data_IF_358082227883
#
_entry.id   IF_358082227883
#
_cell.length_a   1.000
_cell.length_b   1.000
_cell.length_c   1.000
_cell.angle_alpha   90.00
_cell.angle_beta   90.00
_cell.angle_gamma   90.00
#
_symmetry.space_group_name_H-M   'P 1'
#
loop_
_entity.id
_entity.type
_entity.pdbx_description
1 polymer ?
#
# COMPACT_ATOMS: atom_id res chain seq x y z
N UNK A 1 12.54 1.90 8.03
CA UNK A 1 11.43 2.77 8.05
C UNK A 1 10.72 3.21 9.55
N UNK A 2 11.10 3.95 10.18
CA UNK A 2 10.43 4.31 11.32
C UNK A 2 8.78 4.10 11.31
N UNK A 3 7.69 3.97 12.25
CA UNK A 3 6.62 3.97 12.51
C UNK A 3 6.65 5.18 13.40
N UNK A 4 5.91 5.83 12.35
CA UNK A 4 5.47 7.25 12.90
C UNK A 4 4.69 7.54 14.10
N UNK A 5 4.90 7.33 15.62
CA UNK A 5 3.86 7.43 16.69
C UNK A 5 3.34 8.26 16.41
N UNK A 6 1.86 8.60 16.04
CA UNK A 6 0.98 9.35 16.44
C UNK A 6 0.29 9.25 18.06
N UNK A 7 0.40 10.38 18.31
CA UNK A 7 0.21 10.61 19.67
C UNK A 7 -1.55 11.11 19.98
N UNK A 8 -2.39 10.52 20.24
CA UNK A 8 -3.27 10.77 20.47
C UNK A 8 -3.74 11.41 22.18
N UNK A 9 -4.59 12.51 21.32
CA UNK A 9 -4.40 13.83 22.51
C UNK A 9 -5.53 13.88 23.37
N UNK A 10 -5.94 12.44 23.83
CA UNK A 10 -6.57 12.14 24.85
C UNK A 10 -6.77 10.98 25.85
N UNK A 11 -6.07 10.39 27.11
CA UNK A 11 -5.65 9.30 27.68
C UNK A 11 -5.09 8.38 26.94
N UNK A 12 -3.77 8.45 27.35
CA UNK A 12 -2.76 7.71 27.48
C UNK A 12 -2.32 6.01 26.11
N UNK A 13 -3.08 6.21 25.15
CA UNK A 13 -3.18 4.92 24.40
C UNK A 13 -2.44 5.68 23.30
N UNK A 14 -1.37 4.59 23.34
CA UNK A 14 -0.28 4.86 22.09
C UNK A 14 -1.02 4.24 20.73
N UNK A 15 -1.85 4.98 20.28
CA UNK A 15 -2.51 4.09 18.74
C UNK A 15 -1.48 4.63 17.57
N UNK A 16 -0.53 3.65 17.14
CA UNK A 16 0.18 3.50 15.90
C UNK A 16 -0.63 2.96 14.50
N UNK A 17 -0.99 3.78 13.83
CA UNK A 17 -1.51 3.46 12.31
C UNK A 17 -0.15 3.06 11.47
N UNK A 18 -0.32 2.21 10.59
CA UNK A 18 0.72 1.78 9.76
C UNK A 18 0.49 2.02 8.04
N UNK A 19 1.67 2.37 7.84
CA UNK A 19 1.50 2.69 5.95
C UNK A 19 0.99 1.39 5.42
N UNK A 20 0.01 2.04 4.98
CA UNK A 20 -0.76 1.59 4.18
C UNK A 20 -2.73 0.87 4.50
N UNK A 21 -2.37 1.16 6.25
CA UNK A 21 -3.67 1.22 6.61
C UNK A 21 -5.01 2.15 5.96
N UNK A 22 -6.02 1.49 5.63
CA UNK A 22 -7.14 2.23 5.16
C UNK A 22 -8.03 2.63 6.35
N UNK A 23 -7.67 3.66 6.31
CA UNK A 23 -9.31 4.65 7.34
C UNK A 23 -10.19 5.61 6.52
N UNK A 24 -11.44 5.55 7.57
CA UNK A 24 -12.65 6.00 6.88
C UNK A 24 -12.78 7.83 7.72
N UNK A 25 -12.82 8.88 6.93
CA UNK A 25 -12.89 10.34 7.42
C UNK A 25 -14.27 10.37 8.01
N UNK A 26 -14.76 10.92 9.46
CA UNK A 26 -15.81 10.71 10.08
C UNK A 26 -16.36 12.20 9.98
N UNK A 27 -15.15 13.25 10.39
CA UNK A 27 -15.71 14.58 10.21
C UNK A 27 -14.13 15.50 9.81
N UNK A 28 -14.20 16.48 9.33
CA UNK A 28 -13.39 17.49 9.62
C UNK A 28 -13.50 18.71 10.10
N UNK A 29 -12.74 19.37 10.79
CA UNK A 29 -12.93 20.05 11.39
C UNK A 29 -12.61 21.76 10.54
N UNK A 30 -13.26 23.09 10.99
CA UNK A 30 -12.49 24.48 10.40
C UNK A 30 -11.28 24.32 10.34
N UNK A 31 -10.43 23.96 11.57
CA UNK A 31 -8.64 24.09 11.82
C UNK A 31 -8.70 22.68 10.94
N UNK A 32 -8.63 22.40 10.09
CA UNK A 32 -8.38 21.01 9.62
C UNK A 32 -7.98 20.06 10.08
N UNK A 33 -8.56 19.81 11.40
CA UNK A 33 -8.45 18.40 12.27
C UNK A 33 -9.27 17.29 11.72
N UNK A 34 -8.94 16.35 11.10
CA UNK A 34 -9.63 15.02 10.96
C UNK A 34 -9.96 14.11 11.85
N UNK A 35 -11.12 13.81 12.13
CA UNK A 35 -11.45 12.07 13.05
C UNK A 35 -11.33 11.12 11.51
N UNK A 36 -10.76 10.26 12.23
CA UNK A 36 -10.88 9.11 10.76
C UNK A 36 -11.05 7.80 12.12
N UNK A 37 -11.62 7.25 11.50
CA UNK A 37 -11.92 5.64 11.96
C UNK A 37 -11.32 4.85 11.01
N UNK A 38 -10.08 3.83 11.80
CA UNK A 38 -9.14 3.06 11.59
C UNK A 38 -9.56 1.79 12.56
N UNK A 39 -10.28 0.44 11.83
CA UNK A 39 -11.13 -0.28 11.80
C UNK A 39 -12.19 -0.36 13.39
N UNK A 40 -11.57 -0.23 14.35
CA UNK A 40 -12.35 0.21 15.44
C UNK A 40 -12.16 1.57 16.28
N UNK A 41 -11.11 1.85 15.61
CA UNK A 41 -10.46 2.95 16.88
C UNK A 41 -10.45 4.57 16.02
N UNK A 42 -10.73 5.69 16.66
CA UNK A 42 -11.34 6.98 15.84
C UNK A 42 -10.32 7.79 16.06
N UNK A 43 -9.17 8.18 15.28
CA UNK A 43 -7.90 8.85 15.64
C UNK A 43 -8.34 10.35 15.20
N UNK A 44 -7.59 11.53 15.71
CA UNK A 44 -7.71 12.36 15.65
C UNK A 44 -6.48 12.74 14.90
N UNK A 45 -6.43 13.25 14.04
CA UNK A 45 -4.92 14.27 12.58
C UNK A 45 -4.92 15.45 12.80
N UNK A 46 -4.08 16.31 13.19
CA UNK A 46 -3.70 17.50 13.35
C UNK A 46 -3.23 17.68 11.55
N UNK A 47 -3.41 19.29 11.27
CA UNK A 47 -3.13 19.93 9.95
C UNK A 47 -1.62 19.39 9.50
N UNK A 48 -0.75 19.18 10.29
CA UNK A 48 0.89 18.50 10.51
C UNK A 48 0.79 17.16 10.02
N UNK A 49 -0.34 16.38 10.31
CA UNK A 49 -0.50 15.08 10.05
C UNK A 49 -0.91 14.64 8.87
N UNK A 50 -1.41 16.18 8.12
CA UNK A 50 -2.17 15.40 7.16
C UNK A 50 -1.36 14.97 6.16
N UNK A 51 -0.16 15.99 5.96
CA UNK A 51 0.80 15.69 4.75
C UNK A 51 1.10 13.52 4.61
N UNK A 52 0.66 12.96 5.97
CA UNK A 52 0.97 11.16 5.78
C UNK A 52 -0.58 10.92 5.41
N UNK A 53 -1.46 11.77 5.25
CA UNK A 53 -2.61 11.16 4.68
C UNK A 53 -2.97 10.85 3.19
N UNK A 54 -3.40 10.41 2.35
CA UNK A 54 -3.32 10.48 1.07
C UNK A 54 -4.88 9.15 0.52
N UNK A 55 -5.59 9.88 -0.14
CA UNK A 55 -6.49 9.50 -0.34
C UNK A 55 -7.06 8.19 -0.86
N UNK A 56 -7.64 7.37 -0.62
CA UNK A 56 -7.76 5.91 -0.75
C UNK A 56 -8.46 4.90 -1.91
N UNK A 57 -9.05 6.10 -2.62
CA UNK A 57 -9.37 5.08 -4.29
C UNK A 57 -8.95 4.50 -4.79
N UNK A 58 -7.67 4.84 -4.92
CA UNK A 58 -6.65 4.26 -5.92
C UNK A 58 -5.32 3.99 -5.02
N UNK A 59 -5.03 3.21 -4.96
CA UNK A 59 -3.51 2.41 -4.44
C UNK A 59 -2.76 1.73 -5.20
N UNK A 60 -1.25 1.91 -5.06
CA UNK A 60 -0.45 0.75 -6.07
C UNK A 60 -0.40 -0.20 -4.73
N UNK A 61 0.07 -1.83 -5.44
CA UNK A 61 0.00 -3.13 -5.22
C UNK A 61 1.26 -3.29 -4.26
N UNK A 62 2.17 -2.52 -3.72
CA UNK A 62 2.83 -2.35 -3.20
C UNK A 62 2.95 -1.85 -1.42
N UNK A 63 1.71 -0.97 -1.84
CA UNK A 63 1.09 -0.37 -0.54
C UNK A 63 0.24 -1.20 0.09
N UNK A 64 -0.40 -1.79 -0.31
CA UNK A 64 -1.65 -2.90 -0.37
C UNK A 64 -0.83 -4.27 0.41
N UNK A 65 0.77 -4.29 0.33
CA UNK A 65 1.26 -5.57 0.96
C UNK A 65 0.52 -6.13 2.71
N UNK A 66 -0.01 -6.96 2.44
CA UNK A 66 -0.34 -7.54 3.97
C UNK A 66 -2.15 -6.84 4.17
N UNK A 67 -2.42 -6.31 3.53
CA UNK A 67 -3.64 -6.25 3.41
C UNK A 67 -4.84 -7.11 1.90
N UNK A 68 -5.73 -7.38 2.15
CA UNK A 68 -6.70 -8.52 0.71
C UNK A 68 -8.38 -7.35 1.32
N UNK A 69 -8.52 -7.82 -0.36
CA UNK A 69 -9.92 -6.97 -0.91
C UNK A 69 -10.92 -7.84 -1.50
N UNK A 70 -11.75 -7.81 -1.10
CA UNK A 70 -13.22 -8.80 -1.92
C UNK A 70 -12.84 -8.67 -3.44
N UNK A 71 -12.87 -7.67 -3.64
CA UNK A 71 -12.99 -7.55 -5.37
C UNK A 71 -11.36 -6.13 -5.54
N UNK A 72 -10.97 -6.91 -6.99
CA UNK A 72 -10.04 -5.80 -7.15
C UNK A 72 -10.57 -5.48 -8.29
N UNK A 73 -10.19 -4.45 -9.04
CA UNK A 73 -10.10 -3.17 -10.13
C UNK A 73 -8.53 -3.28 -10.51
N UNK A 74 -7.82 -4.11 -11.63
CA UNK A 74 -6.26 -3.24 -11.70
C UNK A 74 -6.35 -3.25 -13.34
N UNK A 75 -5.23 -2.06 -13.28
CA UNK A 75 -5.10 -1.45 -14.60
C UNK A 75 -3.87 -1.70 -14.71
N UNK A 76 -3.45 -2.16 -16.40
CA UNK A 76 -2.48 -2.82 -16.62
C UNK A 76 -2.28 -2.37 -18.03
N UNK A 77 -1.14 -1.25 -18.45
CA UNK A 77 -1.40 -0.51 -19.13
C UNK A 77 0.27 -0.23 -20.02
N UNK A 78 0.15 -0.07 -21.29
CA UNK A 78 1.73 -0.24 -21.88
C UNK A 78 2.94 0.79 -21.46
N UNK A 79 1.82 2.34 -21.34
CA UNK A 79 2.60 3.07 -20.41
C UNK A 79 3.50 2.95 -19.37
N UNK A 80 2.81 2.00 -18.33
CA UNK A 80 3.69 1.19 -16.82
C UNK A 80 4.52 0.04 -17.62
N UNK A 81 5.15 -0.11 -18.55
CA UNK A 81 6.04 -1.20 -19.02
C UNK A 81 7.34 -0.95 -17.76
N UNK A 82 7.82 -0.21 -17.76
CA UNK A 82 9.31 0.67 -16.89
C UNK A 82 8.82 -0.63 -15.37
N UNK A 83 7.38 -0.78 -15.14
CA UNK A 83 6.93 -0.94 -13.49
C UNK A 83 6.59 -3.01 -13.59
N UNK A 84 5.86 -2.83 -14.92
CA UNK A 84 5.23 -4.03 -15.11
C UNK A 84 6.00 -5.26 -15.56
N UNK A 85 6.04 -6.52 -14.45
CA UNK A 85 6.85 -7.76 -14.45
C UNK A 85 5.31 -8.71 -13.79
N UNK A 86 5.98 -10.18 -13.97
CA UNK A 86 5.21 -10.90 -13.17
C UNK A 86 5.19 -10.41 -11.89
N UNK A 87 5.96 -10.28 -10.84
CA UNK A 87 5.85 -10.16 -9.46
C UNK A 87 5.22 -9.03 -9.05
N UNK A 88 5.13 -8.20 -9.64
CA UNK A 88 3.96 -6.63 -9.21
C UNK A 88 2.12 -7.45 -9.83
N UNK A 89 2.38 -8.23 -10.88
CA UNK A 89 1.09 -8.64 -11.94
C UNK A 89 0.85 -9.75 -10.10
N UNK A 90 1.38 -10.74 -10.28
CA UNK A 90 1.47 -11.77 -9.24
C UNK A 90 0.73 -10.88 -7.97
N UNK A 91 1.54 -9.91 -7.31
CA UNK A 91 1.28 -9.15 -6.11
C UNK A 91 -0.27 -9.37 -6.27
N UNK A 92 -0.47 -8.11 -7.30
CA UNK A 92 -1.87 -7.27 -7.98
C UNK A 92 -2.87 -8.60 -7.57
N UNK A 93 -3.06 -9.47 -8.00
CA UNK A 93 -3.68 -10.69 -8.14
C UNK A 93 -4.03 -11.13 -7.13
N UNK A 94 -3.29 -11.76 -6.33
CA UNK A 94 -3.26 -11.89 -4.73
C UNK A 94 -3.58 -11.22 -3.93
N UNK A 95 -3.96 -9.99 -4.29
CA UNK A 95 -4.58 -9.26 -2.60
C UNK A 95 -6.46 -9.30 -3.11
N UNK A 96 -6.58 -10.37 -4.12
CA UNK A 96 -8.46 -10.24 -4.42
C UNK A 96 -8.54 -11.55 -3.36
N UNK A 97 -9.76 -11.82 -2.67
CA UNK A 97 -10.04 -12.81 -2.30
C UNK A 97 -11.37 -13.26 -2.72
N UNK A 98 -12.22 -12.83 -3.54
CA UNK A 98 -13.03 -13.26 -4.42
C UNK A 98 -12.95 -13.01 -5.56
N UNK A 99 -12.49 -12.02 -6.71
CA UNK A 99 -12.54 -11.73 -7.61
C UNK A 99 -11.74 -10.73 -8.22
N UNK A 100 -11.32 -10.49 -9.58
CA UNK A 100 -10.79 -9.16 -9.68
C UNK A 100 -11.14 -8.97 -11.37
N UNK A 101 -11.35 -7.60 -11.51
CA UNK A 101 -11.76 -7.11 -12.77
C UNK A 101 -10.31 -6.66 -13.18
N UNK A 102 -9.26 -7.23 -14.48
CA UNK A 102 -8.32 -6.63 -15.43
C UNK A 102 -8.92 -5.68 -16.12
N UNK A 103 -8.46 -4.32 -16.49
CA UNK A 103 -8.65 -3.50 -17.39
C UNK A 103 -7.29 -2.52 -17.62
N UNK A 104 -7.24 -3.01 -19.48
CA UNK A 104 -6.23 -2.65 -20.04
C UNK A 104 -5.82 -3.37 -21.00
N UNK A 105 -4.23 -3.32 -21.54
CA UNK A 105 -4.00 -3.78 -22.98
C UNK A 105 -3.65 -4.89 -22.49
N UNK A 106 -3.80 -5.93 -23.69
CA UNK A 106 -3.45 -7.31 -23.80
C UNK A 106 -2.07 -7.60 -23.80
N UNK A 107 -1.38 -6.67 -24.46
CA UNK A 107 -0.08 -6.65 -24.86
C UNK A 107 0.98 -6.38 -23.22
N UNK A 108 0.46 -5.38 -22.75
CA UNK A 108 1.39 -4.90 -21.42
C UNK A 108 1.18 -6.39 -20.50
N UNK A 109 0.19 -6.84 -20.08
CA UNK A 109 -0.27 -7.95 -19.33
C UNK A 109 0.49 -9.06 -20.11
N UNK A 110 1.06 -9.34 -21.58
CA UNK A 110 1.81 -10.54 -22.16
C UNK A 110 3.00 -10.03 -21.54
N UNK A 111 3.48 -8.56 -21.92
CA UNK A 111 5.22 -8.20 -21.39
C UNK A 111 4.84 -8.31 -19.91
N UNK A 112 4.18 -8.18 -18.97
CA UNK A 112 4.26 -8.16 -17.18
C UNK A 112 4.47 -9.84 -17.23
N UNK A 113 3.96 -10.65 -17.93
CA UNK A 113 4.18 -12.31 -17.29
C UNK A 113 5.29 -12.74 -18.13
N UNK A 114 5.93 -12.07 -19.25
CA UNK A 114 7.53 -12.43 -20.02
C UNK A 114 8.09 -12.33 -18.77
N UNK A 115 7.92 -10.66 -18.34
CA UNK A 115 9.18 -10.07 -17.52
C UNK A 115 9.16 -10.32 -16.22
N UNK A 116 10.64 -10.99 -16.24
CA UNK A 116 11.34 -11.28 -14.59
C UNK A 116 10.87 -10.04 -13.55
N UNK A 117 10.73 -9.84 -12.40
CA UNK A 117 11.63 -9.00 -11.59
C UNK A 117 13.00 -8.40 -11.22
N UNK A 118 13.41 -7.64 -11.21
CA UNK A 118 14.92 -7.57 -11.27
C UNK A 118 15.17 -8.27 -9.77
N UNK A 119 15.60 -9.38 -9.81
CA UNK A 119 16.42 -10.31 -9.12
C UNK A 119 17.60 -9.95 -8.74
N UNK A 120 18.28 -9.42 -9.28
CA UNK A 120 19.53 -8.54 -8.85
C UNK A 120 19.62 -7.72 -7.59
N UNK A 121 19.06 -8.06 -6.63
CA UNK A 121 19.19 -7.74 -5.25
C UNK A 121 20.59 -8.04 -4.43
N UNK A 122 21.79 -7.38 -5.11
CA UNK A 122 22.61 -7.71 -4.16
C UNK A 122 22.42 -7.42 -2.54
N UNK A 123 22.45 -8.53 -1.88
CA UNK A 123 22.32 -8.98 -0.43
C UNK A 123 23.68 -9.85 -0.11
N UNK A 124 23.98 -8.54 0.91
CA UNK A 124 25.59 -8.86 1.04
C UNK A 124 26.09 -10.45 1.50
N UNK A 125 24.04 -10.95 2.82
CA UNK A 125 24.32 -11.87 3.07
C UNK A 125 24.60 -13.31 2.29
N UNK A 126 25.09 -13.12 1.38
CA UNK A 126 25.63 -14.40 0.36
C UNK A 126 27.35 -14.61 0.64
N UNK A 127 27.85 -13.11 1.00
CA UNK A 127 29.04 -13.15 1.23
C UNK A 127 29.63 -13.59 2.59
N UNK A 128 28.73 -12.75 3.85
CA UNK A 128 28.67 -12.60 5.14
C UNK A 128 28.50 -14.69 5.50
N UNK A 129 27.87 -15.54 5.10
CA UNK A 129 27.96 -16.62 4.81
C UNK A 129 29.28 -17.27 4.30
N UNK A 130 29.70 -16.85 3.49
CA UNK A 130 30.79 -17.75 2.93
C UNK A 130 32.20 -17.53 3.51
N UNK A 131 32.59 -16.24 4.94
CA UNK A 131 33.25 -16.12 5.46
C UNK A 131 33.54 -16.40 6.91
N UNK A 132 32.74 -17.61 7.29
CA UNK A 132 33.13 -18.80 8.09
C UNK A 132 33.54 -20.18 7.40
#
# INVERSE_FOLDING_TARGET
>A
MKADELLCKDDVATCSVFNGQIGKILSISEDNVFKILFDQEILVFDKKDSYNLILAYASNPFRMQGSQCKYIIAITLEQHERMLNRQLLYTTLTRASKGIIEIGEINAMKYAVATMGDDNRKAWLKELLLDD
#
